data_IF_064716290084
#
_entry.id   IF_064716290084
#
_cell.length_a   1.000
_cell.length_b   1.000
_cell.length_c   1.000
_cell.angle_alpha   90.00
_cell.angle_beta   90.00
_cell.angle_gamma   90.00
#
_symmetry.space_group_name_H-M   'P 1'
#
loop_
_entity.id
_entity.type
_entity.pdbx_description
1 polymer ?
#
# COMPACT_ATOMS: atom_id res chain seq x y z
N UNK A 1 5.30 11.39 10.05
CA UNK A 1 3.65 11.02 11.06
C UNK A 1 2.97 10.36 10.16
N UNK A 2 3.44 8.90 10.09
CA UNK A 2 3.31 8.14 8.79
C UNK A 2 3.59 6.83 9.59
N UNK A 3 2.86 5.64 8.93
CA UNK A 3 3.33 4.16 8.98
C UNK A 3 2.92 3.65 7.69
N UNK A 4 3.29 3.05 7.05
CA UNK A 4 2.90 2.12 5.78
C UNK A 4 3.42 0.88 5.96
N UNK A 5 3.01 0.10 5.17
CA UNK A 5 3.44 -1.93 4.93
C UNK A 5 2.93 -1.79 3.56
N UNK A 6 3.95 -2.48 2.77
CA UNK A 6 3.96 -3.14 1.20
C UNK A 6 3.88 -4.24 1.55
N UNK A 7 3.04 -5.32 0.55
CA UNK A 7 3.22 -6.72 0.33
C UNK A 7 2.95 -6.82 -0.86
N UNK A 8 3.57 -8.72 -0.63
CA UNK A 8 3.42 -9.20 -1.56
C UNK A 8 2.43 -10.70 -1.57
N UNK A 9 1.28 -11.06 -1.90
CA UNK A 9 0.98 -12.45 -1.75
C UNK A 9 1.66 -13.67 -2.41
N UNK A 10 2.23 -14.57 -2.06
CA UNK A 10 3.51 -15.61 -2.88
C UNK A 10 2.72 -16.50 -3.60
N UNK A 11 0.67 -16.67 -2.90
CA UNK A 11 0.24 -17.44 -3.66
C UNK A 11 -0.21 -17.24 -4.94
N UNK A 12 -0.81 -15.61 -5.02
CA UNK A 12 -1.30 -14.92 -6.12
C UNK A 12 -0.77 -13.77 -7.23
N UNK A 13 0.51 -13.64 -6.51
CA UNK A 13 1.32 -12.47 -6.69
C UNK A 13 1.09 -11.67 -6.69
N UNK A 14 -0.16 -10.96 -6.15
CA UNK A 14 -0.82 -9.62 -5.92
C UNK A 14 0.06 -8.91 -4.95
N UNK A 15 0.59 -7.78 -5.38
CA UNK A 15 0.79 -6.63 -4.65
C UNK A 15 -0.21 -5.66 -4.09
N UNK A 16 0.11 -5.23 -2.48
CA UNK A 16 -0.80 -3.60 -2.19
C UNK A 16 0.37 -3.05 -0.76
N UNK A 17 -0.44 -1.91 -0.55
CA UNK A 17 0.14 -0.84 0.19
C UNK A 17 -1.12 -0.48 1.16
N UNK A 18 -0.56 -0.22 2.15
CA UNK A 18 -1.72 0.51 3.20
C UNK A 18 -0.98 1.12 3.42
N UNK A 19 -1.52 2.54 3.97
CA UNK A 19 -0.49 3.82 4.97
C UNK A 19 -2.11 4.54 5.60
N UNK A 20 -1.32 5.00 6.60
CA UNK A 20 -2.38 6.00 7.32
C UNK A 20 -1.26 7.17 7.81
N UNK A 21 -1.77 8.48 8.51
CA UNK A 21 -1.68 9.72 8.94
C UNK A 21 -1.99 10.69 9.64
N UNK A 22 -1.83 11.33 10.18
CA UNK A 22 -2.52 12.78 10.47
C UNK A 22 -1.93 13.90 9.10
N UNK A 23 -2.21 14.00 8.23
CA UNK A 23 -1.80 14.76 7.03
C UNK A 23 -3.34 14.43 5.98
N UNK A 24 -3.27 15.37 5.32
CA UNK A 24 -4.37 15.42 4.03
C UNK A 24 -3.69 14.13 2.77
N UNK A 25 -4.88 13.91 2.66
CA UNK A 25 -4.73 12.79 1.52
C UNK A 25 -3.78 11.99 1.87
N UNK A 26 -3.54 11.08 2.21
CA UNK A 26 -2.31 10.38 2.17
C UNK A 26 -1.89 9.32 0.79
N UNK A 27 -2.98 8.71 0.83
CA UNK A 27 -3.43 8.05 -0.76
C UNK A 27 -2.91 8.71 -1.89
N UNK A 28 -3.14 9.99 -2.07
CA UNK A 28 -2.60 10.43 -3.09
C UNK A 28 -1.21 11.16 -3.45
N UNK A 29 -0.34 10.94 -2.59
CA UNK A 29 0.91 11.56 -2.35
C UNK A 29 1.79 9.95 -1.93
N UNK A 30 1.74 9.27 -0.99
CA UNK A 30 2.45 7.84 -0.33
C UNK A 30 2.53 7.11 -1.27
N UNK A 31 1.27 5.98 -1.49
CA UNK A 31 1.76 5.05 -2.02
C UNK A 31 1.50 4.57 -3.70
N UNK A 32 2.21 3.72 -4.15
CA UNK A 32 2.02 3.42 -5.79
C UNK A 32 1.99 1.68 -5.87
N UNK A 33 1.46 1.20 -6.68
CA UNK A 33 1.68 0.07 -7.07
C UNK A 33 1.20 -0.30 -8.20
N UNK A 34 1.98 -1.41 -8.95
CA UNK A 34 1.67 -1.50 -10.63
C UNK A 34 2.06 -3.21 -10.57
N UNK A 35 1.05 -3.71 -10.81
CA UNK A 35 0.82 -5.11 -10.63
C UNK A 35 2.32 -5.72 -12.02
N UNK A 36 2.98 -6.72 -11.56
CA UNK A 36 4.12 -7.13 -12.15
C UNK A 36 5.13 -6.62 -11.89
N UNK A 37 5.27 -5.24 -11.43
CA UNK A 37 6.21 -4.48 -11.22
C UNK A 37 6.76 -4.67 -10.09
N UNK A 38 5.77 -3.88 -8.64
CA UNK A 38 5.88 -3.72 -7.62
C UNK A 38 5.35 -2.47 -7.25
N UNK A 39 5.86 -2.46 -5.98
CA UNK A 39 5.12 -1.54 -4.97
C UNK A 39 6.10 -0.44 -3.92
N UNK A 40 5.26 0.97 -3.89
CA UNK A 40 6.05 1.55 -3.39
C UNK A 40 5.97 2.40 -2.20
N UNK A 41 6.13 3.00 -1.16
CA UNK A 41 5.45 4.14 -0.50
C UNK A 41 6.77 5.05 -0.16
N UNK A 42 6.49 6.48 -0.28
CA UNK A 42 7.15 7.80 -0.32
C UNK A 42 7.07 8.41 0.88
N UNK A 43 7.19 8.46 1.61
CA UNK A 43 6.62 9.36 3.25
C UNK A 43 8.18 10.31 3.80
N UNK A 44 7.41 10.78 5.12
CA UNK A 44 8.49 11.78 5.65
C UNK A 44 8.00 13.21 4.75
N UNK A 45 9.60 13.54 4.66
CA UNK A 45 9.09 15.04 3.59
C UNK A 45 8.71 14.07 2.19
N UNK A 46 7.63 13.97 1.65
CA UNK A 46 7.13 12.98 0.58
C UNK A 46 7.91 13.23 -0.96
N UNK A 47 8.24 12.53 -1.35
CA UNK A 47 9.01 12.87 -2.89
C UNK A 47 7.98 12.18 -3.69
N UNK A 48 7.02 12.81 -4.30
CA UNK A 48 5.68 12.25 -5.15
C UNK A 48 6.16 11.32 -6.18
N UNK A 49 7.63 12.00 -7.04
CA UNK A 49 8.62 11.46 -8.18
C UNK A 49 9.12 10.57 -7.92
N UNK A 50 9.95 10.19 -6.68
CA UNK A 50 10.18 8.68 -6.05
C UNK A 50 9.53 7.58 -6.27
N UNK A 51 7.91 7.73 -6.69
CA UNK A 51 7.31 6.58 -6.35
C UNK A 51 7.08 6.03 -7.83
N UNK A 52 7.29 7.20 -8.97
CA UNK A 52 7.50 6.54 -10.14
C UNK A 52 8.88 6.18 -10.74
N UNK A 53 10.16 6.90 -10.42
CA UNK A 53 11.23 6.57 -10.82
C UNK A 53 11.57 5.42 -10.21
N UNK A 54 10.84 4.90 -8.81
CA UNK A 54 10.87 3.54 -8.45
C UNK A 54 10.76 2.34 -8.91
N UNK A 55 9.15 2.57 -9.51
CA UNK A 55 8.81 1.81 -10.08
C UNK A 55 9.08 1.78 -11.52
N UNK A 56 9.10 2.64 -12.23
CA UNK A 56 10.56 2.15 -13.37
C UNK A 56 11.29 1.80 -13.58
N UNK A 57 12.24 1.99 -12.33
CA UNK A 57 13.42 1.27 -12.27
C UNK A 57 13.33 -0.16 -12.12
N UNK A 58 12.48 -0.52 -10.90
CA UNK A 58 12.00 -1.63 -11.37
C UNK A 58 11.64 -2.46 -12.40
N UNK A 59 10.54 -1.70 -13.41
CA UNK A 59 9.68 -2.27 -14.80
C UNK A 59 11.39 -2.83 -15.76
N UNK A 60 12.45 -1.54 -15.73
CA UNK A 60 13.68 -1.55 -16.27
C UNK A 60 14.35 -2.64 -15.67
N UNK A 61 14.05 -3.69 -15.00
CA UNK A 61 15.15 -4.71 -14.30
C UNK A 61 15.68 -4.77 -13.20
N UNK A 62 15.92 -3.32 -12.64
CA UNK A 62 17.19 -3.06 -11.87
C UNK A 62 16.38 -3.68 -10.06
N UNK A 63 17.45 -4.09 -9.51
CA UNK A 63 16.92 -4.67 -8.02
C UNK A 63 16.19 -3.34 -7.27
N UNK A 64 15.73 -3.89 -6.34
CA UNK A 64 15.14 -2.52 -5.22
C UNK A 64 16.43 -1.49 -4.69
N UNK A 65 17.39 -2.35 -3.98
CA UNK A 65 18.90 -2.00 -3.74
C UNK A 65 19.04 -0.96 -4.75
N UNK A 66 19.60 -0.90 -5.47
CA UNK A 66 20.23 -0.12 -6.85
C UNK A 66 19.14 0.84 -7.58
N UNK A 67 18.06 0.65 -7.21
CA UNK A 67 17.13 1.62 -7.69
C UNK A 67 17.02 2.98 -6.28
N UNK A 68 16.63 2.59 -4.90
CA UNK A 68 16.82 3.34 -3.81
C UNK A 68 17.93 3.84 -4.24
N UNK A 69 19.31 3.51 -3.73
CA UNK A 69 20.34 3.66 -3.98
C UNK A 69 21.03 4.78 -4.67
N UNK A 70 20.00 4.77 -6.34
CA UNK A 70 20.34 5.71 -7.38
C UNK A 70 19.29 6.87 -6.96
N UNK A 71 18.07 6.78 -6.79
CA UNK A 71 17.35 7.95 -5.91
C UNK A 71 17.78 8.47 -4.80
N UNK A 72 18.19 8.01 -3.69
CA UNK A 72 18.98 8.74 -2.88
C UNK A 72 19.99 9.62 -2.92
N UNK A 73 21.05 8.98 -3.90
CA UNK A 73 22.23 9.99 -4.48
C UNK A 73 21.94 11.00 -5.39
N UNK A 74 20.75 10.72 -6.00
CA UNK A 74 20.71 12.49 -7.02
C UNK A 74 19.40 13.21 -6.47
N UNK A 75 18.97 12.58 -5.03
CA UNK A 75 18.12 13.84 -4.54
C UNK A 75 18.91 14.35 -3.10
N UNK A 76 19.33 15.68 -3.45
CA UNK A 76 19.94 16.57 -1.81
C UNK A 76 19.51 16.75 -0.58
N UNK A 77 17.53 16.16 -1.03
CA UNK A 77 16.80 16.34 0.19
C UNK A 77 16.79 14.79 0.87
N UNK A 78 17.56 13.87 0.50
CA UNK A 78 16.80 12.39 0.88
C UNK A 78 16.89 12.23 2.39
N UNK A 79 18.22 12.98 3.30
CA UNK A 79 18.23 13.34 4.70
C UNK A 79 16.77 13.58 5.19
N UNK A 80 15.86 13.77 4.76
CA UNK A 80 14.43 14.01 5.01
C UNK A 80 13.68 13.88 4.28
N UNK A 81 13.85 12.49 3.95
CA UNK A 81 12.99 11.63 3.42
C UNK A 81 12.62 10.27 3.79
N UNK A 82 11.68 9.14 3.41
CA UNK A 82 11.65 8.05 3.79
C UNK A 82 10.96 7.40 2.65
N UNK A 83 11.66 6.03 2.16
CA UNK A 83 11.02 4.94 1.29
C UNK A 83 11.07 4.02 1.88
N UNK A 84 10.31 2.61 1.20
CA UNK A 84 10.38 1.49 0.88
C UNK A 84 9.77 1.45 -0.86
N UNK A 85 10.23 0.59 -1.13
CA UNK A 85 10.26 -0.21 -2.32
C UNK A 85 10.43 -1.49 -2.91
N UNK A 86 9.22 -2.18 -3.30
CA UNK A 86 9.26 -3.78 -3.20
C UNK A 86 9.03 -4.01 -4.35
N UNK A 87 9.88 -5.13 -4.93
CA UNK A 87 9.52 -5.49 -6.33
C UNK A 87 8.51 -7.00 -6.23
N UNK A 88 7.69 -7.10 -7.39
CA UNK A 88 7.10 -8.33 -7.96
C UNK A 88 7.76 -9.44 -7.57
N UNK A 89 8.79 -9.70 -7.06
CA UNK A 89 9.31 -11.26 -6.57
C UNK A 89 9.71 -10.84 -5.00
N UNK A 90 9.07 -10.06 -4.59
CA UNK A 90 9.19 -10.17 -3.15
C UNK A 90 9.93 -9.04 -2.40
N UNK A 91 11.31 -9.01 -3.26
CA UNK A 91 12.69 -8.20 -2.81
C UNK A 91 12.26 -6.57 -2.57
N UNK A 92 12.64 -6.35 -1.47
CA UNK A 92 12.34 -4.66 -1.32
C UNK A 92 13.74 -3.98 -0.82
N UNK A 93 13.80 -2.78 -0.79
CA UNK A 93 14.93 -2.02 -0.35
C UNK A 93 14.60 -0.83 0.48
N UNK A 94 14.78 -0.56 1.73
CA UNK A 94 13.64 0.85 2.17
C UNK A 94 15.27 1.98 1.87
N UNK A 95 14.96 3.54 2.55
CA UNK A 95 15.63 4.28 3.03
C UNK A 95 15.05 5.21 4.06
N UNK A 96 15.99 5.83 5.38
CA UNK A 96 15.57 6.37 5.96
C UNK A 96 16.41 7.81 6.18
N UNK A 97 15.92 8.61 5.89
CA UNK A 97 16.93 9.56 6.19
C UNK A 97 17.39 10.80 7.42
N UNK A 98 18.77 10.17 7.77
CA UNK A 98 18.91 11.18 9.40
C UNK A 98 18.20 12.21 10.14
N UNK A 99 17.58 12.83 9.14
CA UNK A 99 16.88 14.11 9.26
C UNK A 99 15.29 13.99 9.65
N UNK A 100 14.91 12.30 9.34
CA UNK A 100 13.27 12.07 9.69
C UNK A 100 13.15 12.80 11.04
N UNK A 101 11.98 13.03 11.57
CA UNK A 101 11.44 13.00 12.95
C UNK A 101 11.44 11.92 13.86
N UNK A 102 11.90 11.93 15.02
CA UNK A 102 12.36 10.68 16.03
C UNK A 102 11.49 9.88 15.72
N UNK A 103 11.92 8.57 16.09
CA UNK A 103 10.90 7.39 15.87
C UNK A 103 10.02 7.54 14.70
N UNK A 104 12.05 7.30 14.08
CA UNK A 104 11.49 6.96 12.50
C UNK A 104 12.16 5.46 12.60
N UNK A 105 12.15 4.48 10.82
CA UNK A 105 12.15 3.65 11.28
C UNK A 105 12.07 2.64 9.89
N UNK A 106 12.51 1.53 10.21
CA UNK A 106 11.55 0.38 8.80
C UNK A 106 12.05 -1.09 9.40
N UNK A 107 11.61 -2.20 8.86
CA UNK A 107 11.63 -3.44 9.37
C UNK A 107 10.95 -4.20 7.72
N UNK A 108 11.52 -5.11 7.59
CA UNK A 108 10.86 -6.01 6.67
C UNK A 108 10.93 -7.67 7.12
N UNK A 109 10.34 -8.39 6.87
CA UNK A 109 10.10 -9.89 6.57
C UNK A 109 10.41 -10.18 4.84
N UNK A 110 10.41 -11.90 4.39
CA UNK A 110 9.71 -11.89 3.31
C UNK A 110 8.81 -11.74 2.62
N UNK A 111 8.34 -10.94 1.51
CA UNK A 111 7.51 -10.41 1.16
C UNK A 111 6.52 -9.34 1.78
N UNK A 112 7.17 -8.95 3.05
CA UNK A 112 6.55 -7.56 3.51
C UNK A 112 7.23 -6.76 4.03
N UNK A 113 7.44 -5.26 4.15
CA UNK A 113 8.13 -4.32 4.31
C UNK A 113 7.23 -3.07 4.59
N UNK A 114 7.66 -3.01 6.30
CA UNK A 114 7.18 -1.89 6.97
C UNK A 114 7.77 -0.14 7.48
N UNK A 115 7.17 0.95 7.34
CA UNK A 115 8.13 2.00 7.69
C UNK A 115 7.41 2.97 8.03
N UNK A 116 7.66 3.94 9.03
CA UNK A 116 7.32 4.99 9.50
C UNK A 116 8.40 6.19 10.46
N UNK A 117 7.75 6.73 10.33
CA UNK A 117 8.41 8.40 11.00
C UNK A 117 7.30 9.14 11.81
N UNK A 118 8.01 9.75 13.00
CA UNK A 118 7.01 10.36 13.60
C UNK A 118 6.37 9.33 14.60
N UNK A 119 6.41 7.98 14.76
CA UNK A 119 5.33 7.16 15.62
C UNK A 119 5.55 7.47 17.15
N UNK A 120 4.52 6.90 17.66
CA UNK A 120 4.38 7.03 19.60
C UNK A 120 5.24 6.47 19.80
N UNK A 121 5.88 5.12 19.51
CA UNK A 121 7.43 4.01 19.75
C UNK A 121 7.72 3.19 18.41
N UNK A 122 8.67 2.42 18.64
CA UNK A 122 8.85 1.33 17.95
C UNK A 122 7.82 0.11 17.82
N UNK A 123 7.02 0.22 18.61
CA UNK A 123 5.94 -0.97 19.21
C UNK A 123 5.06 -0.66 18.15
N UNK A 124 4.63 0.35 17.22
CA UNK A 124 4.21 0.43 16.12
C UNK A 124 4.39 -0.31 15.01
N UNK A 125 5.79 0.02 14.47
CA UNK A 125 5.77 -1.17 13.39
C UNK A 125 6.35 -2.39 13.54
N UNK A 126 6.62 -2.68 15.01
CA UNK A 126 5.96 -4.19 15.55
C UNK A 126 4.69 -4.95 15.51
N UNK A 127 4.06 -4.20 16.05
CA UNK A 127 3.08 -4.66 15.93
C UNK A 127 2.42 -4.69 15.00
N UNK A 128 2.57 -3.51 13.33
CA UNK A 128 2.13 -3.70 12.36
C UNK A 128 2.73 -4.91 11.25
N UNK A 129 4.29 -5.42 12.00
CA UNK A 129 4.64 -6.68 11.02
C UNK A 129 3.93 -7.57 11.72
N UNK A 130 3.59 -8.07 12.83
CA UNK A 130 3.22 -8.93 13.23
C UNK A 130 2.00 -9.59 13.44
N UNK A 131 0.86 -8.51 12.71
CA UNK A 131 -0.36 -8.59 12.64
C UNK A 131 -0.58 -9.28 11.21
N UNK A 132 0.49 -8.39 10.63
CA UNK A 132 0.62 -8.79 8.81
C UNK A 132 1.25 -10.48 8.78
N UNK A 133 1.43 -10.63 10.04
CA UNK A 133 2.35 -12.49 9.80
C UNK A 133 1.18 -13.20 10.24
N UNK A 134 0.77 -12.76 11.45
CA UNK A 134 -0.25 -13.50 12.06
C UNK A 134 -1.48 -13.76 10.99
N UNK A 135 -1.68 -12.91 10.02
CA UNK A 135 -2.84 -12.77 9.11
C UNK A 135 -2.80 -14.03 7.91
N UNK A 136 -1.68 -14.72 7.99
CA UNK A 136 -1.01 -15.63 6.90
C UNK A 136 -2.30 -16.46 6.20
N UNK A 137 -2.73 -16.51 5.21
CA UNK A 137 -3.40 -17.31 4.60
C UNK A 137 -4.93 -16.27 4.02
N UNK A 138 -5.36 -15.27 5.04
CA UNK A 138 -6.21 -14.29 4.60
C UNK A 138 -6.42 -13.43 3.27
N UNK A 139 -6.94 -12.57 2.78
CA UNK A 139 -6.83 -11.91 1.44
C UNK A 139 -5.88 -11.18 1.87
N UNK A 140 -5.34 -10.36 1.14
CA UNK A 140 -4.57 -9.74 0.92
C UNK A 140 -4.45 -8.18 1.55
N UNK A 141 -5.83 -7.76 1.12
CA UNK A 141 -6.08 -6.40 1.38
C UNK A 141 -6.78 -6.83 2.86
N UNK A 142 -7.14 -7.56 3.75
CA UNK A 142 -7.03 -7.48 4.79
C UNK A 142 -6.63 -7.66 5.79
N UNK A 143 -5.45 -8.42 5.32
CA UNK A 143 -4.06 -8.54 6.15
C UNK A 143 -3.21 -7.24 6.41
N UNK A 144 -3.49 -6.37 5.37
CA UNK A 144 -2.62 -5.07 5.24
C UNK A 144 -3.96 -4.11 6.13
N UNK A 145 -5.31 -4.07 5.94
CA UNK A 145 -5.66 -3.53 7.13
C UNK A 145 -5.65 -3.62 8.48
N UNK A 146 -5.50 -5.09 8.86
CA UNK A 146 -5.20 -5.77 10.38
C UNK A 146 -4.15 -5.36 10.65
N UNK A 147 -3.03 -5.15 9.76
CA UNK A 147 -1.65 -4.18 10.25
C UNK A 147 -1.85 -3.34 10.40
N UNK A 148 -2.39 -1.75 9.82
CA UNK A 148 -2.67 -1.05 10.26
C UNK A 148 -3.37 -0.52 11.71
N UNK A 149 -4.50 -1.37 11.77
CA UNK A 149 -5.33 -1.50 13.17
C UNK A 149 -4.00 -1.96 14.28
N UNK A 150 -3.17 -3.18 14.17
CA UNK A 150 -2.56 -3.47 14.97
C UNK A 150 -1.44 -2.27 15.62
N UNK A 151 -0.96 -1.31 14.34
CA UNK A 151 -0.13 -0.55 14.75
C UNK A 151 -0.57 0.88 15.00
N UNK A 152 -2.01 1.14 14.82
CA UNK A 152 -2.77 2.39 15.21
C UNK A 152 -3.32 1.68 17.18
N UNK A 153 -3.48 0.75 17.35
CA UNK A 153 -3.31 0.29 19.08
C UNK A 153 -2.21 -0.12 19.58
N UNK A 154 -0.77 0.38 18.83
CA UNK A 154 0.04 0.17 19.47
C UNK A 154 0.74 1.37 19.92
N UNK A 155 -0.53 2.40 19.08
CA UNK A 155 -0.49 4.14 19.73
C UNK A 155 -0.13 5.15 18.48
N UNK A 156 -0.26 4.07 17.10
CA UNK A 156 0.35 4.63 16.15
C UNK A 156 1.14 5.89 15.82
N UNK A 157 0.20 7.20 15.07
CA UNK A 157 1.12 8.40 15.03
C UNK A 157 0.97 9.33 16.15
N UNK A 158 1.89 10.04 16.50
CA UNK A 158 1.76 11.21 18.09
C UNK A 158 1.01 12.14 18.32
N UNK A 159 0.74 12.58 16.86
CA UNK A 159 -0.31 13.60 16.43
C UNK A 159 -1.45 13.36 16.35
N UNK A 160 -2.17 12.09 16.20
CA UNK A 160 -3.51 11.28 15.92
C UNK A 160 -3.78 11.25 14.68
N UNK A 161 -4.95 11.03 14.13
CA UNK A 161 -5.25 10.47 12.97
C UNK A 161 -5.92 11.31 11.76
N UNK A 162 -6.32 11.66 10.57
CA UNK A 162 -7.13 11.74 9.49
C UNK A 162 -6.82 11.22 8.09
N UNK A 163 -6.12 10.35 7.88
CA UNK A 163 -6.31 10.18 6.30
C UNK A 163 -5.39 8.28 5.98
N UNK A 164 -5.92 7.85 5.20
CA UNK A 164 -5.54 6.37 5.13
C UNK A 164 -5.54 5.74 3.93
N UNK A 165 -5.22 4.87 3.25
CA UNK A 165 -5.45 4.12 1.91
C UNK A 165 -5.09 2.77 1.82
N UNK A 166 -5.87 2.36 0.93
CA UNK A 166 -5.07 0.80 0.42
C UNK A 166 -5.09 0.81 -1.02
N UNK A 167 -4.33 0.39 -1.41
CA UNK A 167 -4.10 0.06 -2.83
C UNK A 167 -3.22 -1.74 -3.08
N UNK A 168 -4.41 -2.20 -3.84
CA UNK A 168 -3.94 -3.47 -4.17
C UNK A 168 -3.78 -3.75 -6.03
N UNK A 169 -2.66 -4.24 -6.44
CA UNK A 169 -3.08 -4.80 -8.05
C UNK A 169 -2.59 -6.05 -8.38
N UNK A 170 -2.98 -6.62 -8.93
CA UNK A 170 -2.78 -8.35 -9.22
C UNK A 170 -2.34 -8.45 -10.52
N UNK A 171 -2.87 -7.85 -11.70
CA UNK A 171 -2.60 -7.92 -13.16
C UNK A 171 -2.73 -6.56 -13.89
N UNK A 172 -3.77 -5.46 -13.75
CA UNK A 172 -3.70 -4.87 -14.99
C UNK A 172 -2.79 -3.55 -14.08
N UNK A 173 -2.00 -2.40 -15.39
CA UNK A 173 -1.42 -1.38 -14.58
C UNK A 173 -2.48 0.16 -14.05
N UNK A 174 -3.66 -0.24 -13.70
CA UNK A 174 -4.69 0.01 -12.95
C UNK A 174 -4.95 -0.73 -11.48
N UNK A 175 -4.93 -0.50 -10.12
CA UNK A 175 -5.18 -1.33 -9.37
C UNK A 175 -6.51 -2.25 -9.46
N UNK A 176 -6.49 -3.26 -8.48
CA UNK A 176 -7.77 -3.53 -8.37
C UNK A 176 -8.70 -3.14 -7.58
N UNK A 177 -7.84 -2.42 -6.35
CA UNK A 177 -8.63 -1.73 -5.03
C UNK A 177 -7.50 -0.45 -4.93
N UNK A 178 -8.16 0.75 -5.06
CA UNK A 178 -7.59 2.26 -4.82
C UNK A 178 -8.51 3.04 -3.70
N UNK A 179 -8.70 2.50 -2.90
CA UNK A 179 -9.52 3.08 -1.14
C UNK A 179 -8.68 4.28 -0.52
N UNK A 180 -9.33 5.35 -0.53
CA UNK A 180 -8.85 6.40 0.36
C UNK A 180 -10.08 7.03 1.27
N UNK A 181 -9.35 7.64 2.26
CA UNK A 181 -9.90 8.19 3.17
C UNK A 181 -8.88 9.57 3.40
N UNK A 182 -9.35 10.74 2.72
CA UNK A 182 -8.32 11.56 2.56
C UNK A 182 -8.68 12.61 3.37
N UNK A 183 -9.53 12.64 4.62
CA UNK A 183 -10.04 13.17 5.93
C UNK A 183 -10.83 12.81 6.67
N UNK A 184 -10.65 12.03 7.67
CA UNK A 184 -11.53 11.66 8.44
C UNK A 184 -11.36 11.58 10.23
N UNK A 185 -11.75 11.87 11.09
CA UNK A 185 -11.41 11.83 12.84
C UNK A 185 -10.90 10.39 12.82
N UNK A 186 -11.39 9.18 12.09
CA UNK A 186 -10.79 7.92 12.38
C UNK A 186 -11.01 7.24 10.86
N UNK A 187 -9.80 7.09 10.05
CA UNK A 187 -9.86 6.66 8.72
C UNK A 187 -9.41 5.30 8.89
N UNK A 188 -8.92 4.83 9.78
CA UNK A 188 -8.86 3.19 9.23
C UNK A 188 -9.86 2.73 9.05
N UNK A 189 -11.28 3.10 10.40
CA UNK A 189 -12.42 2.70 10.87
C UNK A 189 -13.07 2.78 9.52
N UNK A 190 -12.88 4.08 8.74
CA UNK A 190 -13.47 4.70 7.44
C UNK A 190 -13.05 3.33 6.06
N UNK A 191 -12.08 3.39 6.12
CA UNK A 191 -11.25 2.48 5.32
C UNK A 191 -11.79 1.55 5.40
N UNK A 192 -11.85 0.71 6.24
CA UNK A 192 -12.59 -0.75 6.69
C UNK A 192 -14.05 -0.90 6.34
N UNK A 193 -14.60 0.66 6.37
CA UNK A 193 -15.88 0.21 6.39
C UNK A 193 -16.12 0.20 4.60
N UNK A 194 -15.49 1.22 3.35
CA UNK A 194 -15.52 1.58 2.09
C UNK A 194 -14.46 0.22 1.63
N UNK A 195 -13.45 -0.59 2.39
CA UNK A 195 -13.38 -2.01 1.94
C UNK A 195 -14.90 -2.56 2.00
N UNK A 196 -15.50 -2.62 2.85
CA UNK A 196 -16.66 -3.93 2.86
C UNK A 196 -17.73 -3.46 2.32
N UNK A 197 -17.66 -1.97 1.62
CA UNK A 197 -18.32 -1.78 0.68
C UNK A 197 -17.63 -2.40 -0.66
N UNK A 198 -16.66 -2.11 -1.22
CA UNK A 198 -16.59 -2.93 -2.21
C UNK A 198 -16.23 -4.12 -2.27
N UNK A 199 -15.94 -5.02 -1.38
CA UNK A 199 -16.29 -6.09 -1.38
C UNK A 199 -17.61 -6.57 -2.03
N UNK A 200 -18.99 -5.85 -1.41
CA UNK A 200 -20.22 -6.24 -2.51
C UNK A 200 -20.00 -6.51 -3.88
N UNK A 201 -19.96 -5.31 -4.25
CA UNK A 201 -20.23 -5.08 -5.92
C UNK A 201 -19.31 -5.01 -6.21
N UNK A 202 -18.16 -4.07 -6.16
CA UNK A 202 -17.28 -3.30 -6.91
C UNK A 202 -16.21 -4.47 -7.21
N UNK A 203 -15.94 -4.94 -6.68
CA UNK A 203 -14.99 -6.63 -6.85
C UNK A 203 -15.06 -7.03 -8.03
N UNK A 204 -16.41 -7.12 -8.38
CA UNK A 204 -16.75 -7.99 -8.99
C UNK A 204 -17.03 -7.53 -10.08
N UNK A 205 -17.38 -6.25 -10.38
CA UNK A 205 -17.91 -5.45 -11.33
C UNK A 205 -16.20 -4.97 -11.70
N UNK A 206 -15.41 -4.85 -11.25
CA UNK A 206 -13.70 -4.73 -11.44
C UNK A 206 -13.56 -5.44 -12.40
N UNK A 207 -13.86 -6.85 -12.46
CA UNK A 207 -13.05 -7.84 -13.32
C UNK A 207 -13.72 -8.19 -14.91
N UNK A 208 -15.26 -7.04 -14.90
CA UNK A 208 -15.82 -6.84 -16.26
C UNK A 208 -15.14 -5.86 -16.93
N UNK A 209 -14.46 -4.53 -15.96
CA UNK A 209 -13.79 -3.53 -16.74
C UNK A 209 -12.98 -3.74 -17.73
N UNK A 210 -12.35 -2.36 -18.56
CA UNK A 210 -11.42 -3.02 -19.86
C UNK A 210 -10.16 -3.40 -18.59
N UNK A 211 -9.55 -4.11 -19.71
CA UNK A 211 -7.83 -4.34 -19.27
C UNK A 211 -6.81 -4.71 -19.93
N UNK A 212 -6.18 -4.77 -19.71
CA UNK A 212 -4.92 -5.02 -21.25
C UNK A 212 -5.34 -6.32 -21.99
N UNK A 213 -6.15 -6.92 -21.63
CA UNK A 213 -6.94 -8.14 -22.63
C UNK A 213 -7.79 -8.00 -23.62
N UNK A 214 -8.66 -6.91 -23.13
CA UNK A 214 -10.01 -6.06 -23.65
C UNK A 214 -10.62 -5.19 -23.64
N UNK A 215 -11.50 -4.63 -24.02
CA UNK A 215 -12.49 -3.72 -23.80
C UNK A 215 -13.54 -3.68 -22.94
N UNK A 216 -13.11 -5.20 -21.71
CA UNK A 216 -13.94 -5.97 -21.28
C UNK A 216 -15.77 -6.32 -21.46
N UNK A 217 -16.36 -6.17 -20.73
CA UNK A 217 -18.15 -7.11 -20.76
C UNK A 217 -18.36 -5.75 -21.39
N UNK A 218 -18.98 -5.89 -22.78
CA UNK A 218 -20.15 -4.42 -23.12
C UNK A 218 -21.50 -4.92 -23.10
N UNK A 219 -21.87 -6.03 -22.92
CA UNK A 219 -23.06 -6.41 -22.67
C UNK A 219 -23.87 -5.86 -21.28
N UNK A 220 -24.48 -5.50 -21.48
CA UNK A 220 -24.69 -4.88 -20.10
C UNK A 220 -25.85 -5.85 -19.09
N UNK A 221 -26.86 -6.95 -19.96
CA UNK A 221 -27.48 -8.30 -19.42
C UNK A 221 -26.47 -8.89 -18.70
N UNK A 222 -25.23 -9.02 -20.02
CA UNK A 222 -24.50 -10.52 -19.28
C UNK A 222 -23.58 -9.64 -18.15
N UNK A 223 -23.01 -8.64 -18.02
CA UNK A 223 -22.28 -7.80 -16.91
C UNK A 223 -23.37 -7.98 -15.80
N UNK A 224 -24.37 -7.70 -15.85
CA UNK A 224 -25.66 -7.46 -14.70
C UNK A 224 -25.73 -8.99 -14.05
N UNK A 225 -25.85 -9.41 -15.03
CA UNK A 225 -26.25 -11.07 -14.37
C UNK A 225 -24.96 -11.87 -13.48
N UNK A 226 -23.55 -11.59 -14.37
CA UNK A 226 -22.85 -12.29 -13.71
C UNK A 226 -21.81 -11.65 -12.80
N UNK A 227 -22.21 -10.63 -11.94
CA UNK A 227 -22.32 -9.75 -10.66
C UNK A 227 -22.91 -10.22 -10.03
N UNK A 228 -24.55 -10.61 -9.74
CA UNK A 228 -25.43 -11.04 -9.11
C UNK A 228 -25.23 -12.41 -9.03
N UNK A 229 -24.51 -12.79 -9.82
CA UNK A 229 -24.39 -14.51 -9.25
C UNK A 229 -23.21 -14.54 -8.83
N UNK A 230 -22.05 -13.18 -8.86
CA UNK A 230 -20.98 -13.58 -8.16
C UNK A 230 -21.02 -13.19 -6.37
N UNK A 231 -22.03 -12.00 -6.58
CA UNK A 231 -22.51 -11.68 -5.18
C UNK A 231 -23.25 -12.85 -4.69
N UNK A 232 -23.67 -13.40 -5.06
CA UNK A 232 -24.59 -14.79 -4.51
C UNK A 232 -24.15 -15.86 -3.75
N UNK A 233 -22.38 -15.62 -4.35
CA UNK A 233 -21.17 -16.85 -4.17
C UNK A 233 -20.76 -16.24 -2.99
N UNK A 234 -20.74 -14.94 -2.27
CA UNK A 234 -19.76 -14.46 -1.69
C UNK A 234 -20.69 -14.07 0.01
#
# INVERSE_FOLDING_TARGET
MTWSILARDPATGALGAAVTTRFFAVGAVCPMVRAGVGVVCSQALVNPLWRQAGLDALAAGQGPEAAVAALVAADAGSHMRQLHLMAADGRSARHTGADCIASAGHGAEPDVSVAGNMLAGPAVLAATLAAFLATAGMPLSDRLLAALEAGQAAGGDKRGRQSAALLIASRDATPDLDLRVDDHPDPLAELRRLHSVAQRRFVHFRRHMASADGPGTLDRMVLEAEIAAAEALA
#
